data_IF_167024857348
#
_entry.id   IF_167024857348
#
_cell.length_a   1.000
_cell.length_b   1.000
_cell.length_c   1.000
_cell.angle_alpha   90.00
_cell.angle_beta   90.00
_cell.angle_gamma   90.00
#
_symmetry.space_group_name_H-M   'P 1'
#
loop_
_entity.id
_entity.type
_entity.pdbx_description
1 polymer ?
#
# COMPACT_ATOMS: atom_id res chain seq x y z
N UNK A 1 -19.58 -29.23 14.43
CA UNK A 1 -20.20 -28.95 13.34
C UNK A 1 -20.36 -27.53 13.48
N UNK A 2 -19.60 -26.87 12.04
CA UNK A 2 -19.18 -25.17 12.01
C UNK A 2 -20.47 -24.96 11.44
N UNK A 3 -21.66 -24.25 11.90
CA UNK A 3 -22.31 -23.66 11.71
C UNK A 3 -21.82 -22.18 10.40
N UNK A 4 -21.88 -23.00 9.40
CA UNK A 4 -21.56 -21.55 8.15
C UNK A 4 -22.97 -20.87 7.68
N UNK A 5 -23.00 -19.45 8.19
CA UNK A 5 -24.05 -18.32 8.01
C UNK A 5 -24.82 -18.67 6.59
N UNK A 6 -25.97 -18.62 6.10
CA UNK A 6 -25.56 -18.66 4.40
C UNK A 6 -25.67 -18.08 3.78
N UNK A 7 -25.14 -18.05 2.73
CA UNK A 7 -24.74 -17.16 1.81
C UNK A 7 -25.97 -16.35 1.10
N UNK A 8 -26.11 -15.65 1.52
CA UNK A 8 -27.32 -14.50 0.79
C UNK A 8 -27.08 -14.96 -0.68
N UNK A 9 -28.19 -15.10 -2.33
CA UNK A 9 -27.81 -14.99 -3.19
C UNK A 9 -27.79 -13.46 -3.72
N UNK A 10 -26.28 -13.92 -4.74
CA UNK A 10 -26.06 -12.40 -5.42
C UNK A 10 -27.09 -11.30 -5.49
N UNK A 11 -27.17 -10.47 -4.97
CA UNK A 11 -28.12 -9.14 -5.48
C UNK A 11 -27.08 -8.69 -6.65
N UNK A 12 -28.16 -8.47 -7.62
CA UNK A 12 -27.92 -7.71 -8.56
C UNK A 12 -27.35 -6.77 -8.87
N UNK A 13 -26.13 -6.08 -9.30
CA UNK A 13 -25.63 -4.68 -9.05
C UNK A 13 -26.04 -4.04 -9.73
N UNK A 14 -25.97 -3.05 -8.21
CA UNK A 14 -27.03 -1.29 -8.62
C UNK A 14 -26.78 -0.77 -9.76
N UNK A 15 -27.54 0.42 -10.33
CA UNK A 15 -26.79 0.83 -11.73
C UNK A 15 -26.10 1.55 -11.18
N UNK A 16 -24.64 1.72 -11.76
CA UNK A 16 -23.77 2.73 -11.14
C UNK A 16 -22.90 2.63 -10.02
N UNK A 17 -23.12 1.11 -9.24
CA UNK A 17 -22.61 0.66 -8.69
C UNK A 17 -21.61 -0.17 -9.47
N UNK A 18 -20.36 -0.09 -9.37
CA UNK A 18 -19.08 -1.14 -9.56
C UNK A 18 -19.05 -1.89 -8.61
N UNK A 19 -19.03 -3.49 -9.51
CA UNK A 19 -18.92 -4.63 -8.46
C UNK A 19 -17.52 -4.90 -8.17
N UNK A 20 -16.67 -5.21 -7.37
CA UNK A 20 -15.43 -5.20 -6.67
C UNK A 20 -14.34 -5.99 -7.45
N UNK A 21 -13.45 -5.81 -8.54
CA UNK A 21 -12.59 -6.49 -8.96
C UNK A 21 -12.23 -7.87 -8.18
N UNK A 22 -11.94 -8.81 -8.92
CA UNK A 22 -11.79 -10.52 -8.55
C UNK A 22 -11.16 -10.43 -7.57
N UNK A 23 -10.82 -10.66 -6.22
CA UNK A 23 -9.77 -10.93 -5.50
C UNK A 23 -8.48 -11.74 -6.22
N UNK A 24 -7.57 -11.39 -5.84
CA UNK A 24 -6.47 -12.21 -6.17
C UNK A 24 -5.15 -11.86 -4.99
N UNK A 25 -4.02 -12.57 -5.32
CA UNK A 25 -3.39 -12.49 -3.89
C UNK A 25 -2.71 -10.74 -3.91
N UNK A 26 -3.06 -10.18 -4.86
CA UNK A 26 -2.32 -8.75 -5.30
C UNK A 26 -3.11 -7.67 -5.19
N UNK A 27 -4.79 -8.29 -5.14
CA UNK A 27 -5.69 -7.15 -4.30
C UNK A 27 -6.02 -6.65 -3.21
N UNK A 28 -5.93 -5.68 -2.34
CA UNK A 28 -5.81 -5.15 -1.32
C UNK A 28 -6.75 -5.68 -0.63
N UNK A 29 -6.07 -6.28 0.51
CA UNK A 29 -6.82 -7.19 1.84
C UNK A 29 -7.42 -6.45 3.00
N UNK A 30 -8.53 -7.42 3.73
CA UNK A 30 -8.77 -6.43 4.67
C UNK A 30 -8.09 -7.20 6.16
N UNK A 31 -7.32 -5.96 7.18
CA UNK A 31 -6.81 -6.97 7.79
C UNK A 31 -7.62 -6.29 9.25
N UNK A 32 -7.04 -7.52 10.36
CA UNK A 32 -7.20 -7.78 11.69
C UNK A 32 -5.82 -8.21 12.42
N UNK A 33 -6.20 -7.63 13.53
CA UNK A 33 -4.50 -8.04 14.24
C UNK A 33 -5.10 -8.38 15.96
N UNK A 34 -4.22 -8.62 16.80
CA UNK A 34 -4.44 -8.57 17.95
C UNK A 34 -4.41 -7.37 18.53
N UNK A 35 -5.54 -7.36 19.15
CA UNK A 35 -5.90 -5.82 19.82
C UNK A 35 -5.19 -6.23 21.54
N UNK A 36 -5.34 -7.35 21.78
CA UNK A 36 -4.46 -7.18 23.49
C UNK A 36 -3.07 -6.58 23.53
N UNK A 37 -2.21 -7.51 22.61
CA UNK A 37 -1.13 -7.51 22.21
C UNK A 37 -1.05 -5.77 22.06
N UNK A 38 -1.33 -5.35 21.06
CA UNK A 38 -1.58 -4.02 20.78
C UNK A 38 -1.55 -2.95 22.10
N UNK A 39 -2.71 -3.51 22.57
CA UNK A 39 -2.91 -2.46 23.71
C UNK A 39 -1.46 -2.08 24.89
N UNK A 40 -0.81 -3.08 24.73
CA UNK A 40 0.13 -3.47 25.57
C UNK A 40 1.47 -3.05 25.13
N UNK A 41 1.72 -2.72 24.19
CA UNK A 41 2.81 -1.88 23.34
C UNK A 41 3.01 -0.72 24.46
N UNK A 42 4.75 -0.57 24.82
CA UNK A 42 5.65 -0.15 25.37
C UNK A 42 5.64 1.31 24.86
N UNK A 43 5.26 2.57 24.95
CA UNK A 43 5.39 3.42 24.27
C UNK A 43 6.66 4.44 25.00
N UNK A 44 6.93 4.04 26.01
CA UNK A 44 7.95 5.41 26.95
C UNK A 44 9.34 5.72 26.29
N UNK A 45 9.75 4.91 25.38
CA UNK A 45 11.16 5.23 24.66
C UNK A 45 10.63 6.43 23.94
N UNK A 46 9.70 6.50 23.19
CA UNK A 46 9.11 7.11 21.78
C UNK A 46 8.06 7.86 22.25
N UNK A 47 7.69 8.51 23.92
CA UNK A 47 6.80 8.90 24.10
C UNK A 47 6.71 10.53 24.00
N UNK A 48 7.48 11.14 23.55
CA UNK A 48 7.74 12.46 23.16
C UNK A 48 7.59 12.66 21.83
N UNK A 49 8.25 11.67 21.22
CA UNK A 49 8.48 11.70 19.56
C UNK A 49 6.47 11.28 19.09
N UNK A 50 5.92 10.45 19.85
CA UNK A 50 4.58 10.16 19.45
C UNK A 50 3.35 11.56 19.97
N UNK A 51 4.10 12.08 21.16
CA UNK A 51 2.94 13.17 21.41
C UNK A 51 3.28 14.59 20.53
N UNK A 52 4.45 14.33 20.03
CA UNK A 52 4.32 15.73 19.07
C UNK A 52 3.81 15.16 18.14
N UNK A 53 3.62 13.89 17.21
CA UNK A 53 2.87 13.86 16.35
C UNK A 53 1.53 13.74 16.64
N UNK A 54 1.48 13.51 17.65
CA UNK A 54 -0.17 13.15 17.85
C UNK A 54 -1.16 14.98 18.06
N UNK A 55 0.04 15.62 18.44
CA UNK A 55 -0.14 17.52 18.17
C UNK A 55 -0.12 18.02 16.77
N UNK A 56 0.49 17.54 16.28
CA UNK A 56 0.29 17.53 14.15
C UNK A 56 -0.50 16.90 13.80
N UNK A 57 -0.84 15.81 14.36
CA UNK A 57 -2.28 15.37 13.42
C UNK A 57 -3.58 15.56 14.01
N UNK A 58 -3.23 16.44 15.64
CA UNK A 58 -4.70 17.01 15.71
C UNK A 58 -5.02 18.47 15.31
N UNK A 59 -3.90 19.25 14.74
CA UNK A 59 -3.54 20.20 13.99
C UNK A 59 -4.33 20.53 12.21
N UNK A 60 -4.17 18.98 11.80
CA UNK A 60 -4.89 18.57 10.65
C UNK A 60 -4.90 19.69 9.43
N UNK A 61 -3.41 19.83 9.45
CA UNK A 61 -3.44 21.18 7.96
C UNK A 61 -3.30 20.60 6.80
N UNK A 62 -3.80 19.38 6.64
CA UNK A 62 -3.82 19.06 5.58
C UNK A 62 -6.36 18.88 5.31
N UNK A 63 -6.48 19.65 6.02
CA UNK A 63 -8.24 19.15 6.55
C UNK A 63 -9.05 19.82 5.31
N UNK A 64 -8.61 20.82 4.65
CA UNK A 64 -9.03 21.16 3.62
C UNK A 64 -8.85 21.25 1.89
N UNK A 65 -7.65 20.54 2.09
CA UNK A 65 -6.99 20.21 1.18
C UNK A 65 -7.50 19.01 -0.14
N UNK A 66 -8.25 18.29 0.64
CA UNK A 66 -9.20 17.02 -0.22
C UNK A 66 -11.00 17.45 -0.37
N UNK A 67 -10.82 19.11 -1.25
CA UNK A 67 -12.18 19.90 -1.54
C UNK A 67 -11.72 19.48 -2.95
N UNK A 68 -12.26 19.16 -3.69
CA UNK A 68 -13.08 19.44 -4.76
C UNK A 68 -13.40 20.97 -5.24
N UNK A 69 -12.79 21.56 -6.36
CA UNK A 69 -12.62 22.83 -6.75
C UNK A 69 -13.28 22.76 -8.47
N UNK A 70 -13.31 23.90 -8.85
CA UNK A 70 -13.81 23.90 -10.43
C UNK A 70 -13.54 22.92 -11.63
N UNK A 71 -12.15 22.61 -11.15
CA UNK A 71 -11.13 21.74 -12.10
C UNK A 71 -12.39 20.39 -12.13
N UNK A 72 -12.44 19.98 -11.03
CA UNK A 72 -12.97 18.78 -10.98
C UNK A 72 -14.67 19.06 -11.58
N UNK A 73 -15.44 19.87 -12.41
CA UNK A 73 -16.46 20.24 -12.79
C UNK A 73 -16.65 20.11 -14.09
N UNK A 74 -15.84 19.19 -15.17
CA UNK A 74 -15.70 19.12 -16.19
C UNK A 74 -15.99 18.42 -16.80
N UNK A 75 -16.31 17.84 -17.96
CA UNK A 75 -16.43 16.66 -18.75
C UNK A 75 -15.23 15.63 -18.69
N UNK A 76 -15.76 14.70 -18.55
CA UNK A 76 -14.58 13.24 -18.16
C UNK A 76 -14.59 12.74 -19.96
N UNK A 77 -15.39 12.67 -20.48
CA UNK A 77 -15.42 11.62 -21.80
C UNK A 77 -14.30 11.28 -22.23
N UNK A 78 -13.44 12.75 -22.71
CA UNK A 78 -12.11 12.64 -23.20
C UNK A 78 -11.53 11.43 -23.11
N UNK A 79 -11.12 10.97 -21.85
CA UNK A 79 -10.77 10.06 -21.08
C UNK A 79 -11.47 8.31 -21.55
N UNK A 80 -10.81 7.83 -22.35
CA UNK A 80 -11.45 6.56 -23.28
C UNK A 80 -10.89 5.60 -23.41
N UNK A 81 -11.56 4.98 -23.94
CA UNK A 81 -10.62 3.54 -24.48
C UNK A 81 -9.36 2.54 -23.11
N UNK A 82 -8.73 2.70 -23.33
CA UNK A 82 -7.63 1.83 -22.35
C UNK A 82 -7.52 2.40 -21.15
N UNK A 83 -6.60 4.10 -21.61
CA UNK A 83 -6.27 5.00 -20.09
C UNK A 83 -7.79 5.08 -19.29
N UNK A 84 -8.94 5.07 -19.73
CA UNK A 84 -10.11 5.04 -18.87
C UNK A 84 -10.40 4.05 -17.77
N UNK A 85 -10.13 2.64 -18.86
CA UNK A 85 -10.16 1.80 -17.87
C UNK A 85 -8.55 1.44 -16.82
N UNK A 86 -7.80 1.69 -17.23
CA UNK A 86 -6.42 1.90 -16.47
C UNK A 86 -6.86 2.77 -15.14
N UNK A 87 -7.10 3.96 -15.46
CA UNK A 87 -7.31 4.73 -14.33
C UNK A 87 -8.58 4.55 -13.72
N UNK A 88 -9.95 3.91 -14.23
CA UNK A 88 -10.37 3.92 -12.93
C UNK A 88 -10.31 2.42 -12.15
N UNK A 89 -9.37 1.12 -12.85
CA UNK A 89 -8.86 0.58 -11.84
C UNK A 89 -7.76 1.21 -10.82
N UNK A 90 -6.97 1.96 -11.45
CA UNK A 90 -6.11 2.64 -10.60
C UNK A 90 -7.21 3.24 -9.39
N UNK A 91 -8.20 4.20 -9.61
CA UNK A 91 -9.16 4.59 -8.49
C UNK A 91 -9.96 3.61 -7.86
N UNK A 92 -10.35 2.42 -8.30
CA UNK A 92 -11.09 1.36 -7.50
C UNK A 92 -10.15 0.98 -6.05
N UNK A 93 -8.54 0.58 -6.86
CA UNK A 93 -7.74 -0.47 -6.07
C UNK A 93 -6.90 0.59 -4.91
N UNK A 94 -6.80 1.95 -5.26
CA UNK A 94 -6.60 2.85 -4.10
C UNK A 94 -7.49 3.03 -3.00
N UNK A 95 -9.14 3.44 -3.65
CA UNK A 95 -10.15 3.43 -3.05
C UNK A 95 -9.78 2.29 -1.66
N UNK A 96 -10.23 0.88 -2.21
CA UNK A 96 -9.77 -0.50 -1.33
C UNK A 96 -8.58 -0.46 -0.27
N UNK A 97 -7.59 0.16 -0.87
CA UNK A 97 -6.19 0.20 -0.11
C UNK A 97 -6.36 1.29 1.10
N UNK A 98 -6.83 2.56 1.15
CA UNK A 98 -7.27 3.17 1.94
C UNK A 98 -7.93 3.13 2.48
N UNK A 99 -9.82 2.52 2.16
CA UNK A 99 -10.74 1.99 3.12
C UNK A 99 -10.20 1.16 3.79
N UNK A 100 -8.89 0.44 3.22
CA UNK A 100 -8.97 -1.26 4.53
C UNK A 100 -7.64 -0.36 5.35
N UNK A 101 -6.92 0.25 5.16
CA UNK A 101 -6.56 1.14 6.26
C UNK A 101 -6.91 2.01 7.39
N UNK A 102 -8.19 2.59 7.21
CA UNK A 102 -9.34 3.00 7.61
C UNK A 102 -9.75 1.93 8.49
N UNK A 103 -10.32 0.92 8.03
CA UNK A 103 -11.19 0.13 8.98
C UNK A 103 -10.19 -0.97 10.26
N UNK A 104 -8.61 -0.26 9.78
CA UNK A 104 -8.16 -1.60 10.96
C UNK A 104 -7.76 0.00 11.79
N UNK A 105 -7.39 0.78 11.49
CA UNK A 105 -6.79 1.94 12.29
C UNK A 105 -8.22 2.36 13.21
N UNK A 106 -9.53 2.63 12.63
CA UNK A 106 -10.30 3.02 13.61
C UNK A 106 -11.19 1.77 14.14
N UNK A 107 -10.76 0.17 14.14
CA UNK A 107 -10.88 -0.92 15.03
C UNK A 107 -9.77 -0.94 16.10
N UNK A 108 -8.78 -0.73 15.85
CA UNK A 108 -7.54 -0.29 17.03
C UNK A 108 -7.64 0.89 17.49
N UNK A 109 -8.03 2.11 17.37
CA UNK A 109 -8.21 3.25 18.23
C UNK A 109 -9.60 2.44 19.42
N UNK A 110 -10.92 2.16 18.66
CA UNK A 110 -11.93 1.40 19.40
C UNK A 110 -11.43 0.71 20.41
N UNK A 111 -10.57 0.20 20.30
CA UNK A 111 -10.06 -1.23 20.86
C UNK A 111 -8.98 -0.52 21.79
N UNK A 112 -8.07 -0.08 21.73
CA UNK A 112 -6.93 0.49 22.47
C UNK A 112 -7.34 1.88 23.17
N UNK A 113 -8.56 1.99 23.46
CA UNK A 113 -9.01 3.63 24.18
C UNK A 113 -8.80 3.49 25.63
N UNK A 114 -9.34 2.65 26.41
CA UNK A 114 -9.11 1.89 27.68
C UNK A 114 -8.12 1.99 28.53
N UNK A 115 -6.80 1.47 27.52
CA UNK A 115 -5.60 0.99 27.81
C UNK A 115 -4.57 1.79 27.70
N UNK A 116 -4.56 2.25 26.23
CA UNK A 116 -3.73 2.66 25.66
C UNK A 116 -4.03 4.11 24.93
N UNK A 117 -4.72 5.10 25.85
CA UNK A 117 -5.31 6.26 25.41
C UNK A 117 -4.83 6.69 24.12
N UNK A 118 -3.41 7.15 24.36
CA UNK A 118 -2.19 7.78 23.75
C UNK A 118 -2.48 7.44 22.26
N UNK A 119 -1.78 5.97 21.61
CA UNK A 119 -2.03 5.48 20.84
C UNK A 119 -3.41 5.07 19.79
N UNK A 120 -4.18 4.83 21.08
CA UNK A 120 -6.31 4.90 20.26
C UNK A 120 -6.51 6.17 19.56
N UNK A 121 -6.05 7.44 20.23
CA UNK A 121 -6.45 8.52 19.82
C UNK A 121 -5.31 9.00 18.53
N UNK A 122 -4.23 8.43 18.22
CA UNK A 122 -3.48 8.37 16.91
C UNK A 122 -3.80 7.79 16.10
N UNK A 123 -4.47 6.77 16.11
CA UNK A 123 -5.17 5.84 15.35
C UNK A 123 -6.71 6.49 15.02
N UNK A 124 -7.07 6.49 15.58
CA UNK A 124 -8.35 7.31 15.12
C UNK A 124 -8.13 8.56 14.03
N UNK A 125 -7.37 9.47 14.70
CA UNK A 125 -7.09 10.78 13.65
C UNK A 125 -6.11 10.01 12.21
N UNK A 126 -5.54 9.13 12.18
CA UNK A 126 -5.23 8.37 10.77
C UNK A 126 -6.08 7.54 10.38
N UNK A 127 -7.37 7.19 11.17
CA UNK A 127 -8.43 6.73 10.44
C UNK A 127 -9.20 7.33 9.94
N UNK A 128 -9.49 9.22 10.24
CA UNK A 128 -9.83 10.23 9.75
C UNK A 128 -9.32 10.68 8.71
N UNK A 129 -7.75 10.26 8.45
CA UNK A 129 -7.31 10.64 7.30
C UNK A 129 -7.31 9.63 5.88
N UNK A 130 -7.16 8.48 6.28
CA UNK A 130 -8.15 7.49 5.32
C UNK A 130 -9.05 7.43 5.14
N UNK A 131 -9.92 7.48 6.45
CA UNK A 131 -11.40 7.54 5.39
C UNK A 131 -12.15 9.01 4.54
N UNK A 132 -10.35 9.92 4.48
CA UNK A 132 -10.97 11.41 3.40
C UNK A 132 -10.37 10.81 2.32
N UNK A 133 -9.45 10.39 2.71
CA UNK A 133 -7.99 9.22 1.04
C UNK A 133 -9.43 8.75 0.35
N UNK A 134 -9.75 7.93 0.96
CA UNK A 134 -11.06 6.54 -0.15
C UNK A 134 -12.04 7.30 -0.59
N UNK A 135 -12.53 8.48 0.84
CA UNK A 135 -13.72 8.94 0.18
C UNK A 135 -13.92 10.21 -1.24
N UNK A 136 -12.46 10.74 -1.28
CA UNK A 136 -12.06 10.91 -2.16
C UNK A 136 -12.10 10.70 -3.45
N UNK A 137 -11.39 9.74 -3.38
CA UNK A 137 -11.16 8.64 -4.56
C UNK A 137 -12.37 7.49 -5.17
N UNK A 138 -13.52 7.25 -4.28
CA UNK A 138 -14.54 7.21 -4.40
C UNK A 138 -15.35 8.72 -4.90
N UNK A 139 -15.27 9.41 -4.97
CA UNK A 139 -16.01 10.48 -5.13
C UNK A 139 -15.33 10.69 -6.74
N UNK A 140 -14.16 10.64 -6.95
CA UNK A 140 -13.09 10.88 -8.05
C UNK A 140 -14.41 9.63 -9.07
N UNK A 141 -14.37 8.70 -8.64
CA UNK A 141 -15.19 7.55 -10.03
C UNK A 141 -16.45 8.01 -10.22
N UNK A 142 -17.08 8.65 -9.38
CA UNK A 142 -18.13 9.47 -9.90
C UNK A 142 -18.05 9.95 -11.01
N UNK A 143 -17.30 10.74 -11.68
CA UNK A 143 -17.04 11.27 -12.38
C UNK A 143 -17.08 10.31 -14.08
N UNK A 144 -16.81 9.07 -13.59
CA UNK A 144 -17.06 8.18 -14.37
C UNK A 144 -18.51 7.08 -14.16
N UNK A 145 -19.65 7.70 -13.68
CA UNK A 145 -20.45 7.63 -14.15
C UNK A 145 -20.53 6.23 -12.90
N UNK A 146 -19.56 5.98 -11.90
CA UNK A 146 -19.28 4.76 -10.96
C UNK A 146 -19.17 5.13 -9.63
N UNK A 147 -19.19 4.42 -8.43
CA UNK A 147 -19.00 4.63 -7.30
C UNK A 147 -18.93 2.84 -6.48
N UNK A 148 -18.16 3.14 -5.32
CA UNK A 148 -17.90 1.59 -4.60
C UNK A 148 -18.81 1.59 -3.44
N UNK A 149 -19.74 0.63 -3.13
CA UNK A 149 -20.46 0.58 -1.79
C UNK A 149 -19.47 0.09 -0.74
N UNK A 150 -18.92 0.95 -0.34
CA UNK A 150 -17.80 0.55 0.94
C UNK A 150 -18.04 -0.09 2.13
N UNK A 151 -19.30 0.05 2.40
CA UNK A 151 -20.44 -0.59 3.64
C UNK A 151 -20.29 -2.22 2.94
N UNK A 152 -21.12 -2.02 1.90
CA UNK A 152 -21.31 -3.52 1.23
C UNK A 152 -19.27 -4.59 1.20
N UNK A 153 -18.86 -3.71 0.68
CA UNK A 153 -17.15 -4.21 0.61
C UNK A 153 -16.78 -4.58 1.89
N UNK A 154 -17.35 -3.99 3.27
CA UNK A 154 -16.97 -4.43 4.31
C UNK A 154 -17.38 -6.17 5.11
N UNK A 155 -19.10 -5.89 4.67
CA UNK A 155 -19.95 -7.30 4.93
C UNK A 155 -19.08 -8.54 4.08
N UNK A 156 -18.61 -8.40 2.75
CA UNK A 156 -18.30 -9.21 1.85
C UNK A 156 -17.03 -9.75 1.52
N UNK A 157 -16.09 -8.87 2.08
CA UNK A 157 -14.95 -9.36 1.79
C UNK A 157 -14.15 -10.03 3.75
N UNK A 158 -12.97 -11.21 3.01
CA UNK A 158 -12.35 -11.30 4.49
C UNK A 158 -11.33 -10.84 4.93
N UNK A 159 -11.25 -10.82 5.98
CA UNK A 159 -10.27 -10.20 7.02
C UNK A 159 -8.75 -11.69 7.41
N UNK A 160 -8.15 -10.68 7.02
CA UNK A 160 -6.43 -11.01 7.02
C UNK A 160 -6.11 -11.19 8.60
N UNK A 161 -5.80 -12.01 9.17
CA UNK A 161 -5.15 -11.80 10.45
C UNK A 161 -3.77 -11.87 10.32
N UNK A 162 -2.79 -10.08 10.79
CA UNK A 162 -1.64 -10.21 11.59
C UNK A 162 -0.96 -10.37 12.54
N UNK A 163 -0.21 -10.40 13.28
CA UNK A 163 0.00 -10.03 14.30
C UNK A 163 0.49 -8.64 14.28
N UNK A 164 0.41 -8.07 15.35
CA UNK A 164 0.52 -6.46 15.73
C UNK A 164 1.99 -5.94 15.18
N UNK A 165 3.09 -7.20 15.20
CA UNK A 165 4.55 -6.90 14.97
C UNK A 165 4.44 -6.80 13.17
N UNK A 166 4.26 -7.29 12.53
CA UNK A 166 3.96 -7.94 11.05
C UNK A 166 2.96 -6.33 11.16
N UNK A 167 2.15 -5.91 11.72
CA UNK A 167 1.23 -4.91 11.16
C UNK A 167 2.39 -3.83 11.25
N UNK A 168 3.01 -3.75 12.33
CA UNK A 168 4.06 -2.60 12.49
C UNK A 168 4.78 -2.14 11.14
N UNK A 169 5.79 -3.43 10.97
CA UNK A 169 6.79 -3.67 9.52
C UNK A 169 5.50 -3.58 8.13
N UNK A 170 4.62 -3.69 7.93
CA UNK A 170 3.49 -3.64 6.76
C UNK A 170 3.55 -2.33 6.44
N UNK A 171 2.95 -1.44 7.63
CA UNK A 171 1.99 -0.49 7.41
C UNK A 171 3.29 0.35 6.88
N UNK A 172 4.18 0.68 8.11
CA UNK A 172 5.28 1.48 7.60
C UNK A 172 5.51 1.36 6.55
N UNK A 173 5.53 0.38 6.23
CA UNK A 173 6.17 0.27 4.42
C UNK A 173 5.17 0.84 3.31
N UNK A 174 4.23 0.19 3.83
CA UNK A 174 2.66 0.75 3.11
C UNK A 174 2.67 2.15 2.68
N UNK A 175 2.72 2.99 4.40
CA UNK A 175 2.98 4.23 4.09
C UNK A 175 4.13 5.12 3.20
N UNK A 176 5.12 4.25 3.39
CA UNK A 176 6.38 4.96 2.82
C UNK A 176 6.39 4.81 1.39
N UNK A 177 5.99 3.54 0.45
CA UNK A 177 5.77 3.11 -0.88
C UNK A 177 4.81 3.88 -1.63
N UNK A 178 3.86 4.21 -0.62
CA UNK A 178 2.96 4.77 -0.68
C UNK A 178 3.05 6.48 -1.42
N UNK A 179 4.17 7.19 -0.15
CA UNK A 179 4.65 8.80 -0.19
C UNK A 179 5.15 9.25 -1.52
N UNK A 180 6.39 7.83 -1.52
CA UNK A 180 7.32 7.71 -2.71
C UNK A 180 6.43 7.96 -4.27
N UNK A 181 5.08 6.60 -4.39
CA UNK A 181 4.44 6.85 -5.69
C UNK A 181 3.82 8.07 -5.93
N UNK A 182 3.06 8.48 -5.35
CA UNK A 182 2.79 9.67 -4.94
C UNK A 182 3.66 10.86 -5.33
N UNK A 183 4.85 11.17 -4.34
CA UNK A 183 5.54 12.72 -5.11
C UNK A 183 6.19 11.97 -5.82
N UNK A 184 6.50 11.22 -6.72
CA UNK A 184 6.91 11.00 -7.73
C UNK A 184 6.32 11.09 -9.33
N UNK A 185 5.23 10.77 -8.92
CA UNK A 185 4.09 11.30 -9.88
C UNK A 185 3.44 12.69 -10.03
N UNK A 186 3.74 13.19 -8.71
CA UNK A 186 3.38 14.64 -8.56
C UNK A 186 4.75 15.78 -9.19
N UNK A 187 5.43 15.36 -9.06
CA UNK A 187 6.92 16.06 -9.52
C UNK A 187 7.01 15.74 -11.08
N UNK A 188 6.85 14.34 -11.33
CA UNK A 188 7.02 14.74 -13.35
C UNK A 188 5.76 15.08 -13.58
N UNK A 189 4.23 15.59 -12.88
CA UNK A 189 3.42 15.90 -13.78
C UNK A 189 3.46 17.67 -13.67
N UNK A 190 4.34 17.90 -12.34
CA UNK A 190 5.11 19.24 -12.41
C UNK A 190 5.85 19.72 -13.52
N UNK A 191 6.43 18.68 -13.90
CA UNK A 191 7.29 18.96 -15.07
C UNK A 191 6.91 18.83 -16.44
N UNK A 192 5.45 17.88 -16.39
CA UNK A 192 5.19 17.90 -18.01
C UNK A 192 3.52 17.73 -17.65
N UNK A 193 3.33 18.91 -17.23
CA UNK A 193 1.70 19.37 -17.26
C UNK A 193 1.07 18.94 -18.39
N UNK A 194 1.12 18.63 -19.61
CA UNK A 194 1.00 17.90 -20.65
C UNK A 194 0.27 16.53 -20.56
N UNK A 195 0.96 15.80 -19.42
CA UNK A 195 0.80 14.74 -19.25
C UNK A 195 -0.48 15.08 -17.89
N UNK A 196 -1.12 15.71 -17.45
CA UNK A 196 -1.87 15.61 -16.00
C UNK A 196 -3.17 15.93 -16.55
N UNK A 197 -3.67 14.17 -17.05
CA UNK A 197 -5.41 14.05 -17.68
C UNK A 197 -6.13 14.43 -16.73
N UNK A 198 -6.25 14.33 -15.56
CA UNK A 198 -7.04 14.51 -14.09
C UNK A 198 -6.68 15.33 -13.02
N UNK A 199 -7.57 16.09 -12.29
CA UNK A 199 -7.02 16.96 -10.90
C UNK A 199 -6.52 16.20 -9.94
N UNK A 200 -7.21 15.06 -9.56
CA UNK A 200 -6.49 14.14 -8.40
C UNK A 200 -5.20 14.27 -8.50
N UNK A 201 -4.25 14.36 -9.32
CA UNK A 201 -3.17 14.10 -9.35
C UNK A 201 -2.40 15.30 -8.84
N UNK A 202 -3.02 16.61 -8.40
CA UNK A 202 -2.31 17.91 -8.17
C UNK A 202 -2.44 17.56 -6.19
N UNK A 203 -3.49 17.01 -5.84
CA UNK A 203 -3.50 16.47 -4.59
C UNK A 203 -2.62 15.36 -3.72
N UNK A 204 -1.79 15.05 -4.72
CA UNK A 204 -1.16 13.72 -4.13
C UNK A 204 0.38 14.62 -3.70
N UNK A 205 0.56 15.58 -3.44
CA UNK A 205 1.87 16.32 -2.77
C UNK A 205 1.12 16.43 -1.70
N UNK A 206 -0.13 17.20 -1.10
CA UNK A 206 -1.32 16.46 0.27
C UNK A 206 -0.89 15.07 0.69
N UNK A 207 -1.51 14.39 0.01
CA UNK A 207 -1.39 12.87 0.08
C UNK A 207 -0.02 12.56 0.54
N UNK A 208 0.43 12.64 0.21
CA UNK A 208 1.84 12.19 0.36
C UNK A 208 2.58 12.55 1.54
N UNK A 209 1.95 14.03 2.01
CA UNK A 209 2.47 14.43 3.54
C UNK A 209 1.32 13.94 4.66
N UNK A 210 0.17 13.48 4.68
CA UNK A 210 -0.44 12.24 5.49
C UNK A 210 0.25 10.82 5.53
N UNK A 211 0.66 10.63 4.14
CA UNK A 211 1.47 8.96 4.23
C UNK A 211 3.22 9.14 4.96
N UNK A 212 3.39 10.66 4.91
CA UNK A 212 4.60 10.49 5.56
C UNK A 212 4.49 11.02 7.38
N UNK A 213 3.62 11.22 7.57
CA UNK A 213 2.82 11.63 9.38
C UNK A 213 2.76 10.17 9.48
N UNK A 214 1.99 9.25 8.76
CA UNK A 214 1.50 8.17 9.13
C UNK A 214 2.91 7.27 9.60
N UNK A 215 3.51 7.14 8.06
CA UNK A 215 4.44 6.32 8.34
C UNK A 215 6.11 6.58 9.39
N UNK A 216 5.72 8.13 9.60
CA UNK A 216 6.72 8.39 10.74
C UNK A 216 6.12 7.91 12.20
N UNK A 217 4.82 8.08 12.24
CA UNK A 217 3.82 7.22 13.91
C UNK A 217 4.42 6.01 13.84
N UNK A 218 4.51 4.74 12.68
CA UNK A 218 5.07 3.78 12.70
C UNK A 218 6.91 3.49 12.79
N UNK A 219 7.22 4.42 12.26
CA UNK A 219 8.40 4.35 13.00
C UNK A 219 8.72 4.48 13.85
N UNK A 220 8.32 5.23 15.03
CA UNK A 220 8.35 5.71 16.34
C UNK A 220 7.87 3.96 17.15
N UNK A 221 6.91 3.58 16.31
CA UNK A 221 5.87 2.26 16.95
C UNK A 221 6.97 1.42 17.12
N UNK A 222 7.85 1.26 15.79
CA UNK A 222 8.50 -0.04 15.30
C UNK A 222 10.16 0.15 16.27
N UNK A 223 9.83 1.64 16.72
CA UNK A 223 11.54 2.01 17.74
C UNK A 223 11.36 2.04 18.90
N UNK A 224 10.43 2.03 19.64
CA UNK A 224 9.85 1.97 20.97
C UNK A 224 9.72 0.14 21.51
N UNK A 225 9.84 -0.85 20.64
CA UNK A 225 9.78 -2.19 20.50
C UNK A 225 11.31 -2.79 20.03
N UNK A 226 11.85 -2.53 20.65
CA UNK A 226 13.68 -2.96 20.77
C UNK A 226 13.69 -4.85 20.07
N UNK A 227 12.69 -5.77 20.26
CA UNK A 227 12.32 -6.71 19.72
C UNK A 227 12.06 -6.56 18.22
N UNK A 228 11.63 -5.20 17.53
CA UNK A 228 11.91 -5.28 16.07
C UNK A 228 12.70 -4.54 15.42
N UNK A 229 13.88 -4.49 16.25
CA UNK A 229 14.69 -3.35 15.79
C UNK A 229 16.55 -4.05 15.81
N UNK A 230 16.29 -4.00 17.15
CA UNK A 230 17.64 -4.54 18.13
C UNK A 230 18.02 -5.94 18.14
N UNK A 231 17.74 -6.86 17.61
CA UNK A 231 18.24 -8.60 17.11
C UNK A 231 18.16 -9.06 15.77
N UNK A 232 18.57 -10.21 15.86
CA UNK A 232 19.04 -10.60 14.56
C UNK A 232 17.21 -11.39 14.11
N UNK A 233 16.93 -11.24 14.71
CA UNK A 233 15.52 -11.68 14.24
C UNK A 233 14.46 -10.80 13.54
N UNK A 234 14.92 -9.30 14.11
CA UNK A 234 14.31 -8.07 13.23
C UNK A 234 15.12 -7.71 12.28
N UNK A 235 16.60 -8.66 11.71
CA UNK A 235 16.95 -8.57 10.70
C UNK A 235 16.63 -8.57 9.66
N UNK A 236 16.26 -10.19 9.48
CA UNK A 236 15.20 -11.05 8.82
C UNK A 236 14.10 -10.54 8.14
N UNK A 237 13.60 -10.36 9.21
CA UNK A 237 11.93 -9.88 9.29
C UNK A 237 12.21 -8.65 8.53
N UNK A 238 13.08 -7.35 9.14
CA UNK A 238 13.08 -6.05 7.90
C UNK A 238 13.38 -6.63 6.30
N UNK A 239 14.09 -7.41 6.25
CA UNK A 239 14.47 -8.04 4.69
C UNK A 239 13.38 -8.92 3.92
N UNK A 240 12.98 -9.84 5.14
CA UNK A 240 11.50 -10.26 4.35
C UNK A 240 10.73 -9.22 3.90
N UNK A 241 9.99 -8.25 5.02
CA UNK A 241 9.38 -7.35 4.31
C UNK A 241 9.45 -6.08 3.49
N UNK A 242 10.54 -5.60 3.23
CA UNK A 242 10.95 -5.02 2.53
C UNK A 242 11.12 -6.08 0.96
N UNK A 243 11.68 -7.17 1.27
CA UNK A 243 11.44 -8.09 -0.51
C UNK A 243 9.97 -8.15 -0.62
N UNK A 244 9.20 -8.50 0.31
CA UNK A 244 7.85 -8.62 -0.52
C UNK A 244 7.41 -7.48 -1.05
N UNK A 245 7.69 -5.91 0.19
CA UNK A 245 6.69 -5.13 -0.60
C UNK A 245 7.08 -4.40 -1.73
N UNK A 246 8.40 -4.78 -2.41
CA UNK A 246 8.89 -4.36 -3.46
C UNK A 246 8.43 -5.65 -4.70
N UNK A 247 8.53 -6.79 -4.40
CA UNK A 247 8.18 -7.78 -5.59
C UNK A 247 6.65 -7.33 -5.55
N UNK A 248 5.95 -7.11 -4.68
CA UNK A 248 4.14 -7.17 -4.80
C UNK A 248 3.77 -5.80 -5.76
N UNK A 249 5.21 -4.84 -5.45
CA UNK A 249 5.39 -3.24 -5.94
C UNK A 249 5.62 -3.36 -7.64
N UNK A 250 6.42 -4.13 -7.66
CA UNK A 250 7.22 -4.51 -9.20
C UNK A 250 6.34 -4.63 -10.33
N UNK A 251 5.41 -6.00 -9.16
CA UNK A 251 4.75 -7.25 -10.30
C UNK A 251 3.43 -5.92 -10.36
N UNK A 252 2.68 -4.92 -9.06
CA UNK A 252 1.90 -4.58 -9.54
C UNK A 252 2.00 -3.14 -10.98
N UNK A 253 3.04 -3.01 -10.62
CA UNK A 253 3.60 -1.80 -11.80
C UNK A 253 3.49 -2.02 -12.38
N UNK A 254 4.49 -2.76 -13.50
CA UNK A 254 4.27 -3.77 -14.57
C UNK A 254 3.02 -4.00 -15.00
N UNK A 255 2.32 -4.83 -14.34
CA UNK A 255 0.46 -5.26 -14.53
C UNK A 255 0.41 -3.87 -14.88
N UNK A 256 0.40 -2.70 -14.64
CA UNK A 256 -0.32 -1.59 -15.00
C UNK A 256 0.27 -0.40 -15.57
N UNK A 257 1.34 -1.08 -16.62
CA UNK A 257 2.14 -0.61 -17.55
C UNK A 257 1.32 0.78 -18.35
N UNK A 258 0.22 0.38 -19.04
CA UNK A 258 -0.55 1.38 -19.09
C UNK A 258 -1.25 2.56 -18.47
N UNK A 259 -1.03 2.37 -17.10
CA UNK A 259 -1.94 3.56 -16.06
C UNK A 259 -0.61 4.67 -16.30
N UNK A 260 0.36 4.29 -16.02
CA UNK A 260 1.98 4.72 -16.00
C UNK A 260 2.14 5.49 -17.41
N UNK A 261 2.15 5.04 -18.95
CA UNK A 261 2.28 5.24 -19.58
C UNK A 261 1.18 6.63 -19.80
N UNK A 262 0.29 6.49 -19.64
CA UNK A 262 -1.00 7.59 -19.77
C UNK A 262 -0.17 9.11 -18.96
N UNK A 263 0.44 8.70 -17.89
CA UNK A 263 0.72 9.99 -17.15
C UNK A 263 2.30 10.38 -17.77
N UNK A 264 2.99 9.35 -18.97
CA UNK A 264 4.07 10.36 -19.62
C UNK A 264 5.39 9.23 -18.59
N UNK A 265 5.11 8.29 -18.12
CA UNK A 265 5.70 7.49 -17.40
C UNK A 265 6.68 6.34 -17.54
N UNK A 266 8.00 6.05 -17.75
CA UNK A 266 8.20 4.41 -17.80
C UNK A 266 7.57 3.80 -16.50
N UNK A 267 6.78 3.05 -16.72
CA UNK A 267 6.86 1.45 -15.65
C UNK A 267 7.93 1.11 -14.80
N UNK A 268 9.15 0.62 -15.52
CA UNK A 268 10.10 -0.07 -14.90
C UNK A 268 10.80 1.15 -14.54
N UNK A 269 11.09 1.81 -14.90
CA UNK A 269 11.73 3.24 -14.07
C UNK A 269 11.51 3.84 -13.29
N UNK A 270 9.99 4.52 -13.05
CA UNK A 270 9.01 4.37 -11.89
C UNK A 270 8.73 3.25 -10.85
N UNK A 271 8.67 2.57 -10.93
CA UNK A 271 9.22 1.04 -10.53
C UNK A 271 10.62 1.26 -9.36
N UNK A 272 11.81 0.85 -10.67
CA UNK A 272 12.56 1.57 -9.69
C UNK A 272 13.22 2.49 -9.01
N UNK A 273 12.67 3.29 -9.30
CA UNK A 273 12.98 5.46 -8.69
C UNK A 273 12.20 4.51 -6.90
N UNK A 274 10.94 4.33 -6.94
CA UNK A 274 10.07 3.87 -5.74
C UNK A 274 10.55 2.86 -5.20
N UNK A 275 11.45 2.12 -5.49
CA UNK A 275 11.95 0.83 -4.60
C UNK A 275 13.57 0.94 -3.86
N UNK A 276 14.15 1.99 -4.74
CA UNK A 276 15.21 2.53 -4.28
C UNK A 276 14.85 3.40 -3.08
N UNK A 277 14.20 4.50 -3.36
CA UNK A 277 13.69 5.79 -2.42
C UNK A 277 12.86 5.09 -1.16
N UNK A 278 11.65 4.07 -1.16
CA UNK A 278 11.62 3.95 -0.25
C UNK A 278 12.61 2.61 0.60
N UNK A 279 13.46 1.92 0.04
CA UNK A 279 14.17 0.97 0.69
C UNK A 279 15.50 2.18 0.98
N UNK A 280 15.92 3.19 0.95
CA UNK A 280 16.36 4.42 1.36
C UNK A 280 16.11 4.80 3.00
N UNK A 281 14.79 4.89 2.85
CA UNK A 281 14.09 5.60 3.53
C UNK A 281 14.32 5.03 4.75
N UNK A 282 13.48 3.76 4.34
CA UNK A 282 12.91 2.50 5.50
C UNK A 282 14.66 1.97 6.49
N UNK A 283 15.69 2.27 5.56
CA UNK A 283 17.09 2.33 6.50
C UNK A 283 16.85 3.40 7.62
N UNK A 284 15.97 4.22 7.84
CA UNK A 284 16.11 5.62 8.89
C UNK A 284 15.08 4.55 10.37
N UNK A 285 14.32 3.35 9.93
CA UNK A 285 13.38 2.97 10.53
C UNK A 285 14.17 1.38 10.99
N UNK A 286 14.20 0.50 10.08
CA UNK A 286 14.87 -1.04 10.27
C UNK A 286 16.29 -0.80 10.73
N UNK A 287 16.73 -1.94 11.37
CA UNK A 287 18.05 -2.49 11.67
C UNK A 287 18.96 -2.53 9.79
N UNK A 288 18.95 -3.40 9.09
CA UNK A 288 19.24 -3.37 7.73
C UNK A 288 18.46 -2.93 6.42
N UNK A 289 18.59 -2.42 5.57
CA UNK A 289 18.34 -2.25 4.21
C UNK A 289 18.51 -2.93 3.14
N UNK A 290 17.61 -3.37 1.81
CA UNK A 290 18.60 -4.47 0.76
C UNK A 290 19.57 -3.49 0.06
N UNK A 291 20.44 -4.24 -0.58
CA UNK A 291 21.43 -3.74 -1.54
C UNK A 291 20.62 -3.75 -2.56
N UNK A 292 20.59 -2.30 -2.93
CA UNK A 292 19.32 -2.49 -4.08
C UNK A 292 19.98 -1.79 -5.56
N UNK A 293 21.72 -1.41 -5.52
CA UNK A 293 22.90 -1.30 -5.88
C UNK A 293 23.01 -2.59 -6.46
N UNK A 294 22.94 -3.42 -5.99
CA UNK A 294 23.33 -4.43 -6.44
C UNK A 294 23.59 -5.66 -7.63
N UNK A 295 23.86 -5.33 -8.91
CA UNK A 295 23.33 -5.59 -10.13
C UNK A 295 22.40 -6.45 -10.39
N UNK A 296 22.30 -7.56 -9.76
CA UNK A 296 21.67 -8.72 -10.10
C UNK A 296 20.06 -8.06 -9.22
N UNK A 297 19.78 -7.47 -8.07
CA UNK A 297 18.57 -6.84 -7.42
C UNK A 297 17.50 -6.66 -8.35
N UNK A 298 17.14 -5.58 -9.08
CA UNK A 298 16.02 -5.45 -10.30
C UNK A 298 15.76 -6.33 -11.58
N UNK A 299 16.90 -6.84 -12.17
CA UNK A 299 16.48 -8.24 -13.17
C UNK A 299 16.30 -9.28 -12.47
N UNK A 300 16.49 -9.42 -11.46
CA UNK A 300 15.86 -11.06 -10.81
C UNK A 300 14.23 -10.21 -10.63
N UNK A 301 14.08 -9.21 -9.73
CA UNK A 301 12.75 -8.88 -9.10
C UNK A 301 11.67 -8.28 -10.76
N UNK A 302 12.31 -7.75 -11.66
CA UNK A 302 11.82 -7.73 -13.37
C UNK A 302 11.21 -9.01 -13.61
N UNK A 303 12.18 -10.08 -13.32
CA UNK A 303 11.91 -11.20 -13.87
C UNK A 303 10.87 -11.69 -13.35
N UNK A 304 10.56 -11.59 -12.19
CA UNK A 304 9.57 -12.25 -11.23
C UNK A 304 8.25 -11.46 -11.66
N UNK A 305 8.26 -10.60 -12.47
CA UNK A 305 7.05 -9.71 -12.76
C UNK A 305 6.94 -10.26 -14.42
N UNK A 306 7.54 -11.17 -15.06
CA UNK A 306 7.31 -11.43 -16.04
C UNK A 306 7.38 -12.75 -16.20
N UNK A 307 7.27 -13.60 -14.98
CA UNK A 307 7.35 -14.83 -14.95
C UNK A 307 5.53 -14.59 -14.15
N UNK A 308 4.90 -13.71 -13.68
CA UNK A 308 3.55 -13.64 -13.02
C UNK A 308 2.99 -12.79 -14.37
N UNK A 309 3.24 -12.18 -15.32
CA UNK A 309 2.93 -11.85 -16.19
C UNK A 309 2.52 -13.85 -17.76
N UNK A 310 3.58 -14.49 -17.13
CA UNK A 310 2.65 -15.88 -17.97
C UNK A 310 2.23 -16.93 -17.11
N UNK A 311 2.24 -16.57 -16.01
CA UNK A 311 1.16 -17.19 -14.89
C UNK A 311 0.33 -16.74 -15.15
N UNK A 312 -0.48 -15.35 -15.18
CA UNK A 312 -1.86 -14.57 -15.59
C UNK A 312 -2.11 -15.13 -17.51
N UNK A 313 -1.73 -15.35 -17.69
CA UNK A 313 -1.77 -16.04 -19.63
C UNK A 313 -2.49 -17.41 -19.79
N UNK A 314 -1.58 -18.19 -18.36
CA UNK A 314 -2.06 -19.59 -18.44
C UNK A 314 -3.15 -19.71 -17.67
N UNK A 315 -3.47 -18.60 -16.83
CA UNK A 315 -4.82 -18.31 -15.86
C UNK A 315 -5.91 -17.99 -17.02
N UNK A 316 -5.83 -17.41 -17.94
CA UNK A 316 -6.78 -16.99 -18.77
C UNK A 316 -7.13 -18.02 -19.83
N UNK A 317 -5.90 -18.82 -20.18
CA UNK A 317 -6.27 -20.03 -20.93
C UNK A 317 -7.63 -20.80 -21.09
N UNK A 318 -8.19 -21.35 -22.13
CA UNK A 318 -9.39 -22.14 -22.28
C UNK A 318 -8.66 -23.61 -21.57
N UNK A 319 -7.51 -23.54 -21.14
CA UNK A 319 -7.36 -25.17 -20.41
C UNK A 319 -7.86 -25.79 -19.54
N UNK A 320 -7.93 -26.99 -19.29
CA UNK A 320 -8.16 -27.53 -17.60
C UNK A 320 -7.47 -27.19 -16.80
N UNK A 321 -8.21 -27.22 -15.42
CA UNK A 321 -7.37 -26.78 -14.25
C UNK A 321 -5.78 -26.83 -13.37
N UNK A 322 -6.25 -28.45 -14.10
CA UNK A 322 -5.19 -29.30 -13.64
C UNK A 322 -4.13 -28.99 -14.48
N UNK A 323 -4.37 -29.18 -16.01
CA UNK A 323 -3.21 -28.53 -16.56
C UNK A 323 -2.32 -27.13 -16.24
N UNK A 324 -2.95 -25.86 -16.19
CA UNK A 324 -2.86 -25.29 -15.66
C UNK A 324 -2.14 -24.79 -14.68
N UNK A 325 -2.30 -25.71 -13.60
CA UNK A 325 -1.93 -25.85 -12.34
C UNK A 325 -0.08 -26.35 -12.40
N UNK A 326 0.02 -27.43 -13.48
CA UNK A 326 1.01 -28.25 -13.90
C UNK A 326 2.27 -27.25 -14.63
N UNK A 327 1.57 -26.16 -15.51
CA UNK A 327 2.13 -25.60 -16.62
C UNK A 327 2.71 -23.84 -15.84
N UNK A 328 1.79 -23.69 -14.42
CA UNK A 328 2.26 -22.80 -13.18
C UNK A 328 3.38 -22.97 -12.62
N UNK A 329 3.25 -24.31 -12.23
CA UNK A 329 4.44 -24.61 -11.07
C UNK A 329 5.92 -24.22 -11.91
N UNK A 330 6.53 -24.16 -12.68
CA UNK A 330 8.10 -23.83 -13.05
C UNK A 330 8.22 -22.23 -13.14
N UNK A 331 7.20 -21.55 -13.28
CA UNK A 331 6.83 -20.18 -13.00
C UNK A 331 6.33 -19.58 -11.29
N UNK A 332 5.94 -20.14 -10.60
CA UNK A 332 6.26 -20.26 -9.21
C UNK A 332 6.93 -20.19 -8.56
N UNK A 333 7.76 -21.83 -9.20
CA UNK A 333 9.20 -22.33 -8.37
C UNK A 333 10.62 -20.85 -9.15
N UNK A 334 10.31 -20.16 -10.35
CA UNK A 334 11.29 -19.56 -10.87
C UNK A 334 11.18 -18.04 -10.00
N UNK A 335 9.72 -17.52 -9.67
CA UNK A 335 9.94 -17.09 -8.76
C UNK A 335 10.57 -16.76 -7.19
N UNK A 336 10.29 -18.20 -7.02
CA UNK A 336 10.27 -18.26 -5.27
C UNK A 336 11.79 -18.25 -5.54
N UNK A 337 12.69 -18.76 -6.25
CA UNK A 337 13.98 -18.75 -6.63
C UNK A 337 14.54 -17.28 -6.65
N UNK A 338 13.92 -16.64 -7.78
CA UNK A 338 14.29 -15.47 -7.96
C UNK A 338 14.56 -14.52 -6.34
N UNK A 339 13.21 -14.79 -5.74
CA UNK A 339 12.96 -14.17 -4.51
C UNK A 339 14.44 -14.69 -3.54
N UNK A 340 14.72 -15.51 -3.40
CA UNK A 340 15.18 -16.29 -2.37
C UNK A 340 16.96 -15.60 -2.77
N UNK A 341 16.72 -15.46 -4.04
CA UNK A 341 18.79 -15.11 -4.47
C UNK A 341 18.82 -13.91 -4.10
N UNK A 342 17.60 -12.81 -4.96
CA UNK A 342 17.60 -11.57 -4.18
C UNK A 342 17.70 -11.38 -2.63
N UNK A 343 16.80 -11.92 -1.55
CA UNK A 343 17.24 -12.48 -0.25
C UNK A 343 18.69 -12.37 0.04
N UNK A 344 19.03 -13.56 -0.21
CA UNK A 344 20.25 -13.51 -0.13
C UNK A 344 21.73 -12.94 -0.29
N UNK A 345 20.95 -12.06 -1.06
CA UNK A 345 22.24 -10.56 -1.12
C UNK A 345 22.82 -9.91 0.16
N UNK A 346 23.83 -10.08 0.25
CA UNK A 346 24.03 -8.93 1.39
C UNK A 346 23.46 -8.09 1.74
N UNK A 347 22.57 -7.52 3.18
CA UNK A 347 22.33 -6.38 2.95
C UNK A 347 23.28 -5.17 3.76
N UNK A 348 22.64 -4.36 3.64
CA UNK A 348 22.96 -3.15 4.26
C UNK A 348 22.97 -2.80 5.80
N UNK A 349 23.85 -2.87 6.41
CA UNK A 349 23.60 -2.76 7.85
C UNK A 349 23.57 -1.19 8.49
N UNK A 350 22.44 -0.42 8.38
CA UNK A 350 22.11 0.62 8.56
C UNK A 350 21.95 1.42 10.54
N UNK A 351 22.09 0.57 11.53
CA UNK A 351 22.59 0.46 12.22
C UNK A 351 23.63 1.12 12.31
N UNK A 352 24.59 0.61 11.94
CA UNK A 352 26.35 0.78 11.97
C UNK A 352 26.23 2.41 10.85
N UNK A 353 25.08 2.44 10.40
CA UNK A 353 25.34 4.12 9.17
C UNK A 353 24.47 5.05 9.99
N UNK A 354 23.69 5.07 11.32
CA UNK A 354 23.22 5.64 11.56
C UNK A 354 24.18 6.69 12.74
N UNK A 355 23.80 8.25 12.24
CA UNK A 355 24.85 9.48 13.09
C UNK A 355 25.60 8.91 12.03
N UNK A 356 26.39 8.85 11.06
CA UNK A 356 27.09 9.37 9.84
C UNK A 356 26.44 10.01 8.96
N UNK A 357 26.42 11.08 8.41
CA UNK A 357 26.15 12.54 7.58
C UNK A 357 26.89 11.57 6.30
N UNK A 358 25.82 11.65 5.28
CA UNK A 358 25.62 10.97 4.14
C UNK A 358 25.59 12.50 3.21
#
# INVERSE_FOLDING_TARGET
MVNTLPQSAPKQPKQGIKAPSKETVLTPRFYTTDFETAASLDLSDQQSELQAMLEEMRADYNRHHFVRDEEFEKSWEHINGEARKSFIEYLERSCISEFSGFLLFKELSRKLKQRNPLLAEIFNLMARDEARHAGFLNKAMGDFKLSLDLGEVTKTRTYTFFPIEWVIYSVYLSEKIGYWRYIIIYRHLEKHPENQFYPIFQKFESWCQDENRHGDIFKALLRSQPQLWNNWKARLWSRFFLLSVFATHTITVHERAGFYHSLGLDATEFDRQVVEKTNETAGRAFPVMLNTDHPKFFPLLHQCSDYNFQLAEIERSSQPKFIKLIRKLPFLGAIVWNLLLIYLIKPIDTEKLRGTVR
#
